data_IF_904180026952
#
_entry.id   IF_904180026952
#
_cell.length_a   1.000
_cell.length_b   1.000
_cell.length_c   1.000
_cell.angle_alpha   90.00
_cell.angle_beta   90.00
_cell.angle_gamma   90.00
#
_symmetry.space_group_name_H-M   'P 1'
#
loop_
_entity.id
_entity.type
_entity.pdbx_description
1 polymer ?
#
# COMPACT_ATOMS: atom_id res chain seq x y z
N UNK A 1 -23.82 6.31 -6.92
CA UNK A 1 -22.81 6.16 -6.47
C UNK A 1 -21.60 5.20 -6.65
N UNK A 2 -21.98 3.86 -6.99
CA UNK A 2 -21.08 2.83 -7.31
C UNK A 2 -20.07 2.75 -8.43
N UNK A 3 -20.99 3.71 -9.40
CA UNK A 3 -20.20 4.00 -10.67
C UNK A 3 -19.40 4.99 -10.78
N UNK A 4 -19.37 5.79 -10.10
CA UNK A 4 -18.11 7.04 -9.80
C UNK A 4 -16.75 6.07 -8.82
N UNK A 5 -17.18 5.56 -7.73
CA UNK A 5 -16.05 4.45 -7.00
C UNK A 5 -14.93 3.74 -7.93
N UNK A 6 -16.01 3.37 -8.52
CA UNK A 6 -15.24 1.82 -10.09
C UNK A 6 -14.71 2.83 -10.95
N UNK A 7 -15.35 3.84 -11.41
CA UNK A 7 -14.98 5.22 -12.52
C UNK A 7 -13.56 5.50 -12.07
N UNK A 8 -13.39 5.99 -10.64
CA UNK A 8 -11.97 6.26 -9.86
C UNK A 8 -11.13 5.71 -10.11
N UNK A 9 -11.33 4.03 -9.42
CA UNK A 9 -10.25 3.18 -8.91
C UNK A 9 -9.64 2.70 -10.55
N UNK A 10 -10.24 2.62 -11.06
CA UNK A 10 -9.89 2.20 -12.46
C UNK A 10 -8.85 3.42 -13.34
N UNK A 11 -9.42 4.61 -13.43
CA UNK A 11 -8.28 5.76 -13.76
C UNK A 11 -7.21 5.42 -12.59
N UNK A 12 -7.51 5.42 -11.53
CA UNK A 12 -6.10 5.37 -10.47
C UNK A 12 -4.99 4.35 -10.79
N UNK A 13 -6.36 3.00 -10.86
CA UNK A 13 -4.91 1.60 -11.28
C UNK A 13 -4.24 2.25 -12.69
N UNK A 14 -5.07 2.46 -14.03
CA UNK A 14 -3.80 3.01 -15.05
C UNK A 14 -3.00 3.62 -14.66
N UNK A 15 -3.04 4.80 -14.20
CA UNK A 15 -2.53 6.30 -13.57
C UNK A 15 -1.41 5.44 -13.03
N UNK A 16 -1.35 4.65 -11.69
CA UNK A 16 -0.28 3.77 -10.90
C UNK A 16 0.74 2.97 -12.18
N UNK A 17 0.04 1.80 -12.99
CA UNK A 17 0.35 1.42 -14.24
C UNK A 17 1.45 2.09 -14.82
N UNK A 18 0.88 3.34 -15.53
CA UNK A 18 1.72 4.11 -16.12
C UNK A 18 2.86 4.88 -15.42
N UNK A 19 2.67 5.60 -14.05
CA UNK A 19 4.18 5.80 -13.29
C UNK A 19 5.17 4.71 -13.25
N UNK A 20 4.57 3.17 -12.70
CA UNK A 20 5.55 2.07 -12.60
C UNK A 20 6.71 1.86 -13.73
N UNK A 21 6.64 2.51 -14.99
CA UNK A 21 7.73 2.16 -15.60
C UNK A 21 8.91 2.96 -15.21
N UNK A 22 8.35 4.64 -15.04
CA UNK A 22 9.56 5.60 -14.72
C UNK A 22 10.44 5.00 -13.95
N UNK A 23 11.64 5.23 -14.30
CA UNK A 23 13.32 4.53 -13.68
C UNK A 23 13.49 5.26 -12.40
N UNK A 24 12.46 6.26 -11.99
CA UNK A 24 12.55 7.11 -10.49
C UNK A 24 11.54 6.36 -9.71
N UNK A 25 10.46 6.02 -9.90
CA UNK A 25 9.83 4.67 -9.12
C UNK A 25 10.76 3.45 -9.16
N UNK A 26 10.86 2.75 -10.06
CA UNK A 26 11.88 1.24 -10.10
C UNK A 26 13.09 1.14 -9.15
N UNK A 27 14.06 2.63 -8.62
CA UNK A 27 14.51 2.52 -7.59
C UNK A 27 14.63 3.02 -6.17
N UNK A 28 12.72 3.45 -5.78
CA UNK A 28 12.46 4.16 -4.58
C UNK A 28 11.51 3.24 -4.20
N UNK A 29 12.48 2.13 -3.02
CA UNK A 29 11.22 1.51 -2.41
C UNK A 29 9.59 2.28 -1.79
N UNK A 30 9.94 2.89 -1.29
CA UNK A 30 8.33 4.02 -0.94
C UNK A 30 7.62 4.04 -1.95
N UNK A 31 7.82 4.49 -3.33
CA UNK A 31 7.01 4.64 -4.52
C UNK A 31 6.36 3.20 -5.21
N UNK A 32 7.62 2.21 -4.79
CA UNK A 32 7.14 1.09 -5.25
C UNK A 32 6.26 0.19 -4.39
N UNK A 33 6.34 0.75 -2.79
CA UNK A 33 5.39 0.75 -2.34
C UNK A 33 4.09 0.92 -1.95
N UNK A 34 4.19 2.51 -2.07
CA UNK A 34 3.12 3.35 -2.79
C UNK A 34 1.80 2.69 -3.74
N UNK A 35 2.80 2.28 -5.14
CA UNK A 35 1.85 1.53 -6.21
C UNK A 35 1.57 0.34 -6.19
N UNK A 36 2.46 -0.62 -5.19
CA UNK A 36 1.91 -2.27 -5.03
C UNK A 36 0.70 -1.95 -4.13
N UNK A 37 0.53 -1.42 -2.99
CA UNK A 37 -0.75 -1.59 -2.10
C UNK A 37 -1.68 -0.53 -2.53
N UNK A 38 -1.66 0.72 -2.90
CA UNK A 38 -2.14 1.54 -3.28
C UNK A 38 -3.24 1.08 -4.75
N UNK A 39 -2.27 0.73 -5.93
CA UNK A 39 -2.88 -0.22 -7.02
C UNK A 39 -3.63 -1.55 -6.70
N UNK A 40 -3.48 -2.40 -5.61
CA UNK A 40 -4.25 -3.67 -5.21
C UNK A 40 -5.36 -3.35 -5.13
N UNK A 41 -5.26 -2.46 -3.99
CA UNK A 41 -6.69 -1.73 -3.23
C UNK A 41 -7.24 -1.13 -4.39
N UNK A 42 -7.00 -0.09 -4.81
CA UNK A 42 -7.85 0.11 -5.97
C UNK A 42 -8.52 -1.08 -7.14
N UNK A 43 -7.62 -2.04 -7.25
CA UNK A 43 -8.08 -3.42 -8.12
C UNK A 43 -9.30 -4.10 -7.64
N UNK A 44 -9.38 -4.62 -6.24
CA UNK A 44 -10.52 -4.89 -5.05
C UNK A 44 -11.27 -3.91 -5.86
N UNK A 45 -11.62 -2.70 -5.17
CA UNK A 45 -12.46 -1.83 -5.41
C UNK A 45 -13.02 -1.87 -6.69
N UNK A 46 -12.43 -2.00 -8.02
CA UNK A 46 -12.81 -2.19 -9.32
C UNK A 46 -13.36 -3.75 -9.36
N UNK A 47 -12.89 -4.81 -9.02
CA UNK A 47 -13.56 -6.46 -8.85
C UNK A 47 -14.96 -6.49 -8.14
N UNK A 48 -14.90 -5.19 -7.18
CA UNK A 48 -16.03 -5.77 -5.84
C UNK A 48 -17.45 -4.70 -6.86
N UNK A 49 -17.35 -3.28 -7.58
CA UNK A 49 -18.01 -3.00 -8.45
C UNK A 49 -18.08 -4.01 -9.37
N UNK A 50 -17.70 -4.60 -10.34
CA UNK A 50 -18.07 -5.38 -11.41
C UNK A 50 -18.48 -6.77 -10.51
N UNK A 51 -18.79 -7.36 -10.03
CA UNK A 51 -19.08 -8.75 -9.18
C UNK A 51 -20.53 -8.14 -8.37
N UNK A 52 -20.36 -7.13 -7.71
CA UNK A 52 -21.57 -6.57 -7.18
C UNK A 52 -22.04 -5.36 -8.05
N UNK A 53 -22.31 -5.62 -9.70
CA UNK A 53 -22.99 -4.68 -10.46
C UNK A 53 -24.16 -5.70 -10.41
N UNK A 54 -25.34 -5.43 -9.77
CA UNK A 54 -26.79 -5.96 -9.62
C UNK A 54 -27.21 -7.34 -8.74
N UNK A 55 -26.18 -7.05 -7.75
CA UNK A 55 -26.46 -8.08 -6.99
C UNK A 55 -26.05 -8.19 -5.51
N UNK A 56 -26.85 -8.37 -4.49
CA UNK A 56 -26.37 -8.12 -3.16
C UNK A 56 -26.30 -9.23 -2.31
N UNK A 57 -26.12 -10.46 -3.11
CA UNK A 57 -26.21 -11.85 -2.25
C UNK A 57 -24.11 -11.81 -2.16
N UNK A 58 -24.39 -12.49 -0.75
CA UNK A 58 -22.61 -12.57 -0.27
C UNK A 58 -22.18 -14.17 -1.09
N UNK A 59 -21.65 -13.85 -2.45
CA UNK A 59 -21.27 -14.99 -3.50
C UNK A 59 -19.82 -15.66 -3.01
N UNK A 60 -19.37 -15.48 -2.15
CA UNK A 60 -17.62 -15.88 -1.38
C UNK A 60 -17.21 -15.14 -0.61
N UNK A 61 -17.29 -15.94 0.68
CA UNK A 61 -16.80 -15.58 1.70
C UNK A 61 -15.54 -15.61 1.89
N UNK A 62 -14.64 -15.93 1.09
CA UNK A 62 -13.00 -16.13 1.33
C UNK A 62 -12.37 -14.45 0.65
N UNK A 63 -13.36 -13.84 -0.25
CA UNK A 63 -13.36 -12.68 -0.96
C UNK A 63 -13.19 -11.45 0.05
N UNK A 64 -14.11 -11.75 1.07
CA UNK A 64 -14.07 -10.40 1.90
C UNK A 64 -13.09 -11.05 2.92
N UNK A 65 -12.32 -11.86 3.54
CA UNK A 65 -11.45 -11.54 4.19
C UNK A 65 -10.38 -10.88 3.65
N UNK A 66 -9.82 -11.35 2.36
CA UNK A 66 -8.78 -10.92 1.27
C UNK A 66 -9.05 -9.29 1.45
N UNK A 67 -9.74 -8.92 1.03
CA UNK A 67 -10.12 -7.21 0.91
C UNK A 67 -10.23 -6.88 1.83
N UNK A 68 -10.32 -7.33 3.22
CA UNK A 68 -10.35 -6.58 4.79
C UNK A 68 -9.10 -6.57 4.52
N UNK A 69 -8.24 -7.95 4.57
CA UNK A 69 -6.59 -7.91 4.97
C UNK A 69 -6.08 -7.12 4.04
N UNK A 70 -6.14 -6.78 3.02
CA UNK A 70 -5.47 -5.96 2.20
C UNK A 70 -5.62 -4.30 2.52
N UNK A 71 -7.56 -3.72 3.00
CA UNK A 71 -7.52 -2.61 3.46
C UNK A 71 -6.69 -2.52 4.71
N UNK A 72 -6.73 -3.46 5.59
CA UNK A 72 -5.97 -2.78 7.04
C UNK A 72 -4.58 -2.79 6.35
N UNK A 73 -3.70 -3.40 5.74
CA UNK A 73 -2.45 -3.26 5.36
C UNK A 73 -2.55 -1.94 4.80
N UNK A 74 -3.01 -1.32 3.95
CA UNK A 74 -3.19 -0.59 3.04
C UNK A 74 -3.17 1.02 4.11
N UNK A 75 -4.19 0.73 5.03
CA UNK A 75 -4.62 1.67 5.63
C UNK A 75 -2.80 1.93 6.92
N UNK A 76 -1.75 1.21 7.08
CA UNK A 76 -0.79 1.42 7.68
C UNK A 76 0.47 1.69 6.49
N UNK A 77 0.44 0.63 5.49
CA UNK A 77 1.55 0.79 4.56
C UNK A 77 1.61 2.12 3.90
N UNK A 78 0.47 3.09 3.43
CA UNK A 78 0.50 4.31 3.08
C UNK A 78 1.10 5.40 3.58
N UNK A 79 0.99 5.80 5.37
CA UNK A 79 0.86 6.65 5.76
C UNK A 79 2.34 6.34 6.15
N UNK A 80 3.09 5.08 6.16
CA UNK A 80 4.72 4.31 6.61
C UNK A 80 5.60 4.91 5.43
N UNK A 81 4.92 4.58 4.02
CA UNK A 81 5.66 5.64 2.60
C UNK A 81 5.66 6.74 2.67
N UNK A 82 4.32 7.75 2.85
CA UNK A 82 4.40 8.96 2.78
C UNK A 82 5.15 9.99 3.90
N UNK A 83 5.22 8.78 4.57
CA UNK A 83 6.33 9.31 5.91
C UNK A 83 8.14 9.21 5.40
N UNK A 84 8.10 8.23 4.37
CA UNK A 84 9.41 7.67 4.32
C UNK A 84 9.93 8.66 2.80
N UNK A 85 8.65 9.10 1.98
CA UNK A 85 8.99 10.53 1.38
C UNK A 85 9.02 11.12 1.86
N UNK A 86 8.21 11.76 2.81
CA UNK A 86 8.57 13.04 3.53
C UNK A 86 10.17 12.94 4.23
N UNK A 87 10.75 12.26 4.58
CA UNK A 87 11.54 11.93 5.10
C UNK A 87 13.33 12.20 4.01
N UNK A 88 12.77 12.10 2.49
CA UNK A 88 13.87 12.25 1.53
C UNK A 88 13.74 13.23 1.07
N UNK A 89 12.42 13.86 0.89
CA UNK A 89 12.29 15.84 0.60
C UNK A 89 12.61 16.41 2.15
N UNK A 90 12.97 15.97 3.35
CA UNK A 90 13.60 16.62 4.68
C UNK A 90 15.29 16.78 4.37
N UNK A 91 15.61 15.58 3.47
CA UNK A 91 17.42 15.72 3.42
C UNK A 91 17.31 16.23 2.07
N UNK A 92 16.80 16.70 1.12
CA UNK A 92 17.09 17.13 -0.27
C UNK A 92 16.74 18.63 0.14
N UNK A 93 16.15 19.32 1.05
CA UNK A 93 15.65 20.82 1.33
C UNK A 93 16.55 21.09 2.42
N UNK A 94 17.47 20.03 3.32
CA UNK A 94 18.28 20.39 4.59
C UNK A 94 20.10 21.03 3.55
N UNK A 95 19.54 21.20 2.34
CA UNK A 95 21.35 21.59 1.87
C UNK A 95 22.55 20.37 2.68
N UNK A 96 22.08 19.52 3.42
CA UNK A 96 22.87 18.26 4.07
C UNK A 96 23.00 17.50 2.69
N UNK A 97 24.69 17.23 2.72
CA UNK A 97 24.84 16.68 1.86
C UNK A 97 25.06 15.03 2.09
N UNK A 98 24.19 14.68 1.02
CA UNK A 98 23.29 13.04 1.34
C UNK A 98 24.59 12.34 1.47
N UNK A 99 24.51 11.75 2.54
CA UNK A 99 25.79 10.60 3.14
C UNK A 99 26.31 9.25 1.98
N UNK A 100 27.27 9.73 1.78
CA UNK A 100 27.88 8.86 0.68
C UNK A 100 27.87 7.34 1.61
N UNK A 101 27.92 7.64 2.56
CA UNK A 101 28.30 6.52 3.20
C UNK A 101 27.13 5.37 3.32
N UNK A 102 28.00 4.14 2.34
CA UNK A 102 27.32 2.85 2.75
C UNK A 102 26.31 2.42 3.54
N UNK A 103 26.59 2.40 5.00
CA UNK A 103 25.90 2.09 6.52
C UNK A 103 24.80 2.94 6.21
N UNK A 104 24.81 4.47 5.93
CA UNK A 104 23.71 4.68 6.19
C UNK A 104 22.49 5.21 5.16
N UNK A 105 23.42 4.84 3.86
CA UNK A 105 21.77 4.35 2.90
C UNK A 105 21.31 3.05 3.09
N UNK A 106 22.23 1.92 2.82
CA UNK A 106 21.74 0.98 3.70
C UNK A 106 21.02 0.83 4.63
N UNK A 107 20.98 1.33 6.29
CA UNK A 107 19.98 1.52 7.16
C UNK A 107 18.84 2.08 6.81
N UNK A 108 19.02 3.52 6.05
CA UNK A 108 17.66 3.96 5.43
C UNK A 108 17.03 3.08 4.21
N UNK A 109 17.46 2.54 3.78
CA UNK A 109 16.87 1.31 2.80
C UNK A 109 16.41 0.72 3.55
N UNK A 110 16.42 -0.26 4.87
CA UNK A 110 15.97 -0.90 5.81
C UNK A 110 14.92 -0.81 6.28
N UNK A 111 14.85 0.21 6.79
CA UNK A 111 13.71 1.47 7.22
C UNK A 111 13.41 1.69 6.68
N UNK A 112 12.85 2.37 4.91
CA UNK A 112 12.09 2.44 4.32
C UNK A 112 11.13 0.58 3.93
N UNK A 113 11.93 -0.50 4.28
CA UNK A 113 11.19 -1.49 3.97
C UNK A 113 10.65 -1.89 5.04
N UNK A 114 10.87 -1.23 6.09
CA UNK A 114 10.30 -1.87 7.43
C UNK A 114 9.20 -1.15 7.66
N UNK A 115 9.15 0.01 7.43
CA UNK A 115 8.28 1.05 7.88
C UNK A 115 6.71 0.39 6.52
N UNK A 116 7.29 0.17 5.36
CA UNK A 116 6.14 -0.10 4.25
C UNK A 116 6.01 -1.34 3.53
N UNK A 117 6.58 -2.33 4.63
CA UNK A 117 6.05 -3.94 4.24
C UNK A 117 6.11 -4.65 5.57
N UNK A 118 6.73 -4.81 6.32
CA UNK A 118 7.25 -5.43 7.75
C UNK A 118 6.07 -5.08 8.47
N UNK A 119 5.62 -3.44 8.88
CA UNK A 119 4.98 -3.40 9.72
C UNK A 119 3.78 -3.25 9.60
N UNK A 120 2.87 -3.02 8.38
CA UNK A 120 1.40 -3.27 7.62
C UNK A 120 1.67 -5.13 7.97
N UNK A 121 2.34 -6.13 7.64
CA UNK A 121 2.51 -7.47 7.54
C UNK A 121 2.10 -7.67 9.30
N UNK A 122 3.04 -7.06 9.97
CA UNK A 122 2.70 -7.48 11.81
C UNK A 122 1.60 -6.92 11.80
N UNK A 123 1.17 -5.75 11.47
CA UNK A 123 -0.19 -5.46 11.97
C UNK A 123 -1.56 -6.49 11.56
N UNK A 124 -1.32 -6.94 10.27
CA UNK A 124 -2.25 -7.43 10.04
C UNK A 124 -2.18 -9.22 10.31
N UNK A 125 -1.13 -9.62 11.13
CA UNK A 125 -1.07 -10.90 12.08
C UNK A 125 -1.11 -10.97 13.37
N UNK A 126 -0.80 -9.66 13.58
CA UNK A 126 -1.24 -9.18 15.21
C UNK A 126 -2.91 -9.25 15.09
N UNK A 127 -3.38 -8.44 14.42
CA UNK A 127 -5.06 -8.52 14.26
C UNK A 127 -5.87 -10.27 14.37
N UNK A 128 -5.11 -10.50 13.09
CA UNK A 128 -5.74 -12.27 13.05
C UNK A 128 -5.49 -13.11 14.70
N UNK A 129 -4.12 -12.76 15.36
CA UNK A 129 -3.72 -13.37 16.37
C UNK A 129 -5.22 -12.46 17.44
N UNK A 130 -5.63 -11.48 17.53
CA UNK A 130 -6.69 -10.88 18.46
C UNK A 130 -8.26 -11.34 18.03
N UNK A 131 -8.55 -12.12 16.78
CA UNK A 131 -9.40 -12.70 16.49
C UNK A 131 -9.82 -13.99 16.90
N UNK A 132 -8.27 -14.69 16.87
CA UNK A 132 -8.78 -15.94 17.53
C UNK A 132 -8.27 -16.23 19.10
N UNK A 133 -8.43 -15.13 19.86
CA UNK A 133 -8.46 -15.16 21.27
C UNK A 133 -9.78 -14.25 21.65
N UNK A 134 -10.64 -13.75 20.44
CA UNK A 134 -11.80 -13.42 20.53
C UNK A 134 -13.05 -14.73 20.31
N UNK A 135 -12.80 -15.31 19.55
CA UNK A 135 -13.20 -16.94 19.37
C UNK A 135 -13.32 -17.86 20.31
N UNK A 136 -12.62 -18.01 21.25
CA UNK A 136 -12.18 -19.20 22.19
C UNK A 136 -12.81 -18.13 23.65
#
# INVERSE_FOLDING_TARGET
MAFTMAALSVVCAILVAVFVPTKRIRTSVPHLAIALWLGGFNLIHGVNAFVWAGNINIHIPVWCDIMTKLMLGTAIALPGAFLCIAMELRLMASDRKLSTNPIVVRNRKLLEVFLCYILPVLYMASRECLRICDDQ
#
